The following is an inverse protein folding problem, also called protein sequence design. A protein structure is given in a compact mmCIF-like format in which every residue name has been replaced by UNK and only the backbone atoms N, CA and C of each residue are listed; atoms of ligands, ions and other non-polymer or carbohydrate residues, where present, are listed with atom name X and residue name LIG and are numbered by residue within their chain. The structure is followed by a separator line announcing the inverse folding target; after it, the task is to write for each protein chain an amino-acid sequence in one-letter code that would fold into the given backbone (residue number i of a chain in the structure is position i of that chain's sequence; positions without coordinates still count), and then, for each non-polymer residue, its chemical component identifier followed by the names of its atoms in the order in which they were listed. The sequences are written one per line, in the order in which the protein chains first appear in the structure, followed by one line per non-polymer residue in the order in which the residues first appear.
data_IF_379754369194
#
_entry.id   IF_379754369194
#
_cell.length_a   1.000
_cell.length_b   1.000
_cell.length_c   1.000
_cell.angle_alpha   90.00
_cell.angle_beta   90.00
_cell.angle_gamma   90.00
#
_symmetry.space_group_name_H-M   'P 1'
#
loop_
_entity.id
_entity.type
_entity.pdbx_description
1 polymer ?
#
# COMPACT_ATOMS: atom_id res chain seq x y z
N UNK A 1 23.47 -2.23 -10.56
CA UNK A 1 21.96 -2.21 -10.52
C UNK A 1 21.58 -0.54 -9.79
N UNK A 2 20.60 0.34 -10.35
CA UNK A 2 20.38 1.20 -9.67
C UNK A 2 19.73 1.34 -8.34
N UNK A 3 19.85 2.46 -7.58
CA UNK A 3 19.90 2.26 -6.16
C UNK A 3 18.02 2.15 -5.93
N UNK A 4 17.58 0.98 -5.39
CA UNK A 4 16.28 0.74 -5.09
C UNK A 4 15.75 2.16 -4.21
N UNK A 5 14.86 3.13 -4.55
CA UNK A 5 14.54 3.61 -3.11
C UNK A 5 13.56 2.94 -2.69
N UNK A 6 13.49 3.06 -1.33
CA UNK A 6 12.79 2.48 -0.13
C UNK A 6 11.57 3.24 0.23
N UNK A 7 10.24 3.25 0.50
CA UNK A 7 9.40 3.92 1.30
C UNK A 7 8.68 3.14 1.99
N UNK A 8 7.83 3.91 2.50
CA UNK A 8 6.59 3.42 3.21
C UNK A 8 5.48 4.01 2.84
N UNK A 9 4.50 3.54 2.72
CA UNK A 9 2.99 4.21 2.04
C UNK A 9 1.95 4.13 2.83
N UNK A 10 1.94 5.17 3.62
CA UNK A 10 0.68 5.47 4.24
C UNK A 10 -0.56 6.60 3.51
N UNK A 11 -1.64 5.71 3.43
CA UNK A 11 -2.53 6.03 2.41
C UNK A 11 -3.75 6.04 3.44
N UNK A 12 -5.08 6.57 2.46
CA UNK A 12 -6.65 6.21 3.00
C UNK A 12 -7.34 5.80 1.81
N UNK A 13 -6.38 4.95 0.79
CA UNK A 13 -6.85 4.20 0.03
C UNK A 13 -8.62 3.64 0.07
N UNK A 14 -9.51 4.08 -0.77
CA UNK A 14 -10.68 3.37 -1.27
C UNK A 14 -11.23 5.21 -0.86
N UNK A 15 -10.97 5.66 -0.38
CA UNK A 15 -11.29 7.00 -0.54
C UNK A 15 -11.47 7.60 -2.43
N UNK A 16 -10.51 7.75 -2.54
CA UNK A 16 -10.64 7.89 -3.94
C UNK A 16 -9.60 6.97 -5.13
N UNK A 17 -9.67 6.92 -6.16
CA UNK A 17 -9.21 5.59 -7.15
C UNK A 17 -7.82 5.42 -7.66
N UNK A 18 -6.98 7.11 -6.62
CA UNK A 18 -5.53 7.04 -7.29
C UNK A 18 -5.37 6.55 -6.14
N UNK A 19 -5.33 6.20 -5.38
CA UNK A 19 -4.47 5.34 -4.01
C UNK A 19 -4.05 4.00 -4.64
N UNK A 20 -5.48 3.49 -5.33
CA UNK A 20 -5.15 1.81 -5.55
C UNK A 20 -4.07 2.28 -6.94
N UNK A 21 -3.71 3.25 -7.70
CA UNK A 21 -3.26 3.14 -8.82
C UNK A 21 -2.03 3.63 -8.05
N UNK A 22 -1.86 4.29 -7.58
CA UNK A 22 -0.34 4.31 -6.64
C UNK A 22 0.41 3.19 -6.12
N UNK A 23 -0.68 2.62 -5.54
CA UNK A 23 0.32 1.06 -4.77
C UNK A 23 0.19 0.42 -6.02
N UNK A 24 -0.53 0.26 -6.59
CA UNK A 24 -0.29 -0.97 -8.32
C UNK A 24 0.84 -0.05 -8.64
N UNK A 25 1.50 1.55 -9.60
CA UNK A 25 2.30 1.59 -9.96
C UNK A 25 3.52 1.51 -9.09
N UNK A 26 3.76 1.63 -7.42
CA UNK A 26 4.91 1.58 -6.74
C UNK A 26 5.33 0.33 -6.82
N UNK A 27 3.90 -0.64 -6.48
CA UNK A 27 4.44 -2.38 -6.93
C UNK A 27 5.03 -2.78 -8.18
N UNK A 28 4.82 -2.28 -9.33
CA UNK A 28 5.09 -2.38 -10.41
C UNK A 28 6.48 -1.46 -11.00
N UNK A 29 6.96 -0.87 -9.96
CA UNK A 29 8.53 0.06 -10.48
C UNK A 29 9.94 -0.83 -9.86
N UNK A 30 10.67 -1.15 -11.11
CA UNK A 30 11.72 -1.73 -10.63
C UNK A 30 12.99 -1.14 -9.86
N UNK A 31 12.33 0.38 -9.60
CA UNK A 31 13.10 1.53 -9.22
C UNK A 31 12.56 1.40 -7.54
N UNK A 32 11.42 0.97 -7.18
CA UNK A 32 11.21 1.57 -5.96
C UNK A 32 11.14 -0.04 -4.87
N UNK A 33 11.25 0.08 -3.64
CA UNK A 33 11.19 -1.12 -2.26
C UNK A 33 9.72 -0.91 -1.71
N UNK A 34 8.80 -1.08 -1.81
CA UNK A 34 7.74 -0.84 -0.49
C UNK A 34 7.96 -1.57 0.46
N UNK A 35 8.39 -1.35 1.23
CA UNK A 35 8.77 -1.66 2.41
C UNK A 35 7.78 -2.14 3.77
N UNK A 36 6.66 -1.40 3.74
CA UNK A 36 5.22 -1.36 3.96
C UNK A 36 4.45 0.18 3.72
N UNK A 37 3.11 -0.89 4.21
CA UNK A 37 1.82 0.23 3.53
C UNK A 37 1.51 -0.12 5.22
N UNK A 38 0.54 1.47 5.46
CA UNK A 38 0.04 1.70 6.95
C UNK A 38 -1.52 2.32 6.51
N UNK A 39 -2.68 2.54 6.81
CA UNK A 39 -3.95 2.90 6.36
C UNK A 39 -4.59 3.67 7.77
N UNK A 40 -5.05 5.01 6.78
CA UNK A 40 -5.17 5.79 7.61
C UNK A 40 -6.66 6.62 7.26
N UNK A 41 -7.27 7.37 8.35
CA UNK A 41 -8.71 7.82 7.93
C UNK A 41 -9.60 7.23 8.34
N UNK A 42 -11.22 7.29 8.50
CA UNK A 42 -12.14 6.55 8.32
C UNK A 42 -11.82 5.03 8.85
N UNK A 43 -12.37 3.58 8.28
CA UNK A 43 -12.54 3.00 8.57
C UNK A 43 -11.06 2.02 8.10
N UNK A 44 -10.02 2.15 8.80
CA UNK A 44 -8.45 2.05 8.54
C UNK A 44 -8.61 0.55 8.27
N UNK A 45 -9.75 -0.32 8.94
CA UNK A 45 -9.51 -1.96 9.06
C UNK A 45 -10.18 -2.21 7.41
N UNK A 46 -11.40 -1.39 6.71
CA UNK A 46 -11.91 -1.66 5.68
C UNK A 46 -10.64 -1.57 5.04
N UNK A 47 -9.75 -0.39 4.77
CA UNK A 47 -8.52 0.23 3.70
C UNK A 47 -7.69 -0.79 3.80
N UNK A 48 -7.45 -1.32 5.28
CA UNK A 48 -6.13 -2.15 5.21
C UNK A 48 -6.88 -3.35 4.50
N UNK A 49 -8.03 -4.43 4.42
CA UNK A 49 -8.35 -5.27 3.38
C UNK A 49 -8.31 -4.90 1.66
N UNK A 50 -8.34 -3.43 1.99
CA UNK A 50 -8.36 -3.36 0.51
C UNK A 50 -6.62 -3.50 -0.11
N UNK A 51 -5.96 -2.82 1.05
CA UNK A 51 -4.58 -3.34 0.41
C UNK A 51 -3.94 -4.56 0.67
N UNK A 52 -4.36 -5.51 1.38
CA UNK A 52 -4.23 -6.94 1.42
C UNK A 52 -5.02 -7.41 0.12
N UNK A 53 -6.21 -7.23 -0.17
CA UNK A 53 -6.68 -7.75 -1.77
C UNK A 53 -6.01 -7.13 -2.86
N UNK A 54 -5.16 -5.89 -3.19
CA UNK A 54 -4.09 -5.71 -4.14
C UNK A 54 -3.03 -6.63 -4.08
N UNK A 55 -2.25 -6.42 -2.77
CA UNK A 55 -1.61 -7.63 -3.06
C UNK A 55 -1.90 -8.72 -3.35
N UNK A 56 -2.54 -9.79 -3.07
CA UNK A 56 -3.21 -10.37 -3.22
C UNK A 56 -3.09 -10.73 -4.45
N UNK A 57 -4.15 -9.79 -5.25
CA UNK A 57 -4.24 -9.68 -6.60
C UNK A 57 -2.48 -9.58 -7.43
N UNK A 58 -2.04 -8.94 -7.32
CA UNK A 58 -0.57 -8.63 -7.90
C UNK A 58 0.56 -9.90 -7.44
N UNK A 59 0.31 -11.06 -6.54
CA UNK A 59 0.81 -11.91 -6.22
C UNK A 59 2.02 -11.49 -5.10
N UNK A 60 1.92 -10.61 -4.79
CA UNK A 60 3.35 -9.78 -3.66
C UNK A 60 2.51 -10.44 -2.40
N UNK A 61 3.67 -11.01 -2.08
CA UNK A 61 3.78 -10.98 -0.20
C UNK A 61 5.07 -10.23 -0.04
N UNK A 62 5.00 -10.95 1.90
CA UNK A 62 5.56 -10.33 2.67
C UNK A 62 5.92 -8.85 3.09
N UNK A 63 5.25 -8.42 2.20
CA UNK A 63 4.78 -6.35 2.41
C UNK A 63 3.97 -6.22 3.74
N UNK A 64 4.30 -5.90 4.91
CA UNK A 64 3.62 -5.60 6.27
C UNK A 64 2.62 -4.66 5.76
N UNK A 65 1.48 -4.65 6.17
CA UNK A 65 0.31 -4.02 6.08
C UNK A 65 -0.06 -3.49 8.16
N UNK A 66 0.05 -2.46 8.24
CA UNK A 66 -0.42 -1.81 9.35
C UNK A 66 -1.58 -0.75 9.74
N UNK A 67 -2.43 -1.55 10.08
CA UNK A 67 -3.86 0.14 10.41
C UNK A 67 -3.32 0.72 11.55
N UNK A 68 -3.97 2.47 10.97
CA UNK A 68 -3.31 3.04 12.44
C UNK A 68 -4.32 3.70 13.00
N UNK A 69 -4.79 4.74 13.40
CA UNK A 69 -5.37 4.95 14.52
C UNK A 69 -6.75 5.04 14.00
N UNK A 70 -7.56 4.35 14.89
CA UNK A 70 -9.51 4.38 14.49
C UNK A 70 -9.75 5.79 14.58
N UNK A 71 -10.62 6.72 14.11
CA UNK A 71 -11.43 7.84 14.62
C UNK A 71 -12.58 7.64 14.59
#
# INVERSE_FOLDING_TARGET
MPIQHRVIFDTDIGTDVDDILALAFLLGSPEITVEGVTTVYGDVGLRARMVLKLLQLRGVEGIPVHIGVSQ
#
